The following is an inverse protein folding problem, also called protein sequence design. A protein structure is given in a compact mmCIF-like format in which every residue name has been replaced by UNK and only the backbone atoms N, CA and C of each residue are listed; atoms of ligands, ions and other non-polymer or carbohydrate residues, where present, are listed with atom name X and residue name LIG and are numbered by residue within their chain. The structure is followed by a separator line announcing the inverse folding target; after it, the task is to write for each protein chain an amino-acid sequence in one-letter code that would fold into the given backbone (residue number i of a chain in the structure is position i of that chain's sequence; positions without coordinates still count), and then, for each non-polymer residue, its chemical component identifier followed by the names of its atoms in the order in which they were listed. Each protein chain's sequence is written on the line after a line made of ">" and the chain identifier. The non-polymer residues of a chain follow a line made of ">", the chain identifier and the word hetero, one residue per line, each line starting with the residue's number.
data_IF_804260127304
#
_entry.id   IF_804260127304
#
_cell.length_a   1.000
_cell.length_b   1.000
_cell.length_c   1.000
_cell.angle_alpha   90.00
_cell.angle_beta   90.00
_cell.angle_gamma   90.00
#
_symmetry.space_group_name_H-M   'P 1'
#
loop_
_entity.id
_entity.type
_entity.pdbx_description
1 polymer ?
#
# COMPACT_ATOMS: atom_id res chain seq x y z
N UNK A 1 -15.62 -25.39 -3.40
CA UNK A 1 -15.25 -24.92 -2.45
C UNK A 1 -15.44 -24.09 -0.97
N UNK A 2 -15.15 -25.26 -0.25
CA UNK A 2 -15.29 -25.07 0.84
C UNK A 2 -14.85 -23.44 1.47
N UNK A 3 -15.34 -22.56 2.53
CA UNK A 3 -15.63 -21.01 3.02
C UNK A 3 -13.62 -21.44 3.50
N UNK A 4 -13.31 -22.22 4.37
CA UNK A 4 -12.05 -22.63 4.76
C UNK A 4 -10.92 -22.42 3.85
N UNK A 5 -11.27 -22.86 2.51
CA UNK A 5 -10.10 -23.26 1.44
C UNK A 5 -9.94 -22.08 0.31
N UNK A 6 -11.26 -21.19 0.33
CA UNK A 6 -11.89 -19.79 -0.21
C UNK A 6 -10.45 -18.79 0.75
N UNK A 7 -10.75 -19.04 2.01
CA UNK A 7 -9.78 -18.06 3.01
C UNK A 7 -8.42 -18.07 2.59
N UNK A 8 -8.11 -19.60 2.41
CA UNK A 8 -6.45 -19.99 2.56
C UNK A 8 -6.24 -19.33 1.45
N UNK A 9 -6.88 -19.61 -0.27
CA UNK A 9 -6.74 -19.36 -0.98
C UNK A 9 -6.52 -17.54 -1.25
N UNK A 10 -7.56 -16.55 -0.58
CA UNK A 10 -7.33 -15.47 -0.64
C UNK A 10 -5.90 -15.04 0.38
N UNK A 11 -5.69 -15.48 1.11
CA UNK A 11 -4.36 -15.32 2.22
C UNK A 11 -3.05 -15.74 1.54
N UNK A 12 -3.16 -16.93 0.39
CA UNK A 12 -2.04 -16.81 -0.69
C UNK A 12 -1.69 -15.67 -1.71
N UNK A 13 -3.26 -15.42 -2.52
CA UNK A 13 -3.02 -14.57 -3.77
C UNK A 13 -2.93 -13.20 -2.89
N UNK A 14 -3.64 -12.62 -2.01
CA UNK A 14 -3.56 -11.01 -1.71
C UNK A 14 -2.87 -11.50 0.53
N UNK A 15 -1.51 -11.46 0.53
CA UNK A 15 -1.34 -11.98 1.84
C UNK A 15 -1.03 -11.13 2.95
N UNK A 16 -1.29 -9.46 2.03
CA UNK A 16 -1.39 -8.38 3.18
C UNK A 16 -2.81 -7.62 3.06
N UNK A 17 -3.76 -8.17 2.38
CA UNK A 17 -4.96 -7.79 2.41
C UNK A 17 -5.12 -6.36 1.80
N UNK A 18 -4.34 -6.38 0.55
CA UNK A 18 -3.98 -5.28 0.09
C UNK A 18 -5.29 -4.86 -1.18
N UNK A 19 -5.33 -6.39 -2.13
CA UNK A 19 -6.28 -6.05 -3.01
C UNK A 19 -7.89 -5.55 -2.88
N UNK A 20 -8.00 -6.91 -1.21
CA UNK A 20 -9.29 -6.58 -0.41
C UNK A 20 -9.78 -5.07 -0.41
N UNK A 21 -8.28 -4.31 0.13
CA UNK A 21 -8.81 -2.99 0.53
C UNK A 21 -8.73 -1.95 -0.34
N UNK A 22 -8.16 -2.29 -1.53
CA UNK A 22 -8.47 -1.70 -2.55
C UNK A 22 -9.80 -2.07 -3.05
N UNK A 23 -10.60 -3.32 -3.07
CA UNK A 23 -11.53 -3.50 -3.44
C UNK A 23 -12.60 -2.94 -3.20
N UNK A 24 -12.68 -2.75 -1.32
CA UNK A 24 -13.89 -2.22 -0.84
C UNK A 24 -14.10 -0.57 -1.15
N UNK A 25 -12.81 0.16 -1.62
CA UNK A 25 -12.49 1.59 -1.66
C UNK A 25 -13.13 1.63 -3.06
N UNK A 26 -13.12 0.75 -4.00
CA UNK A 26 -13.35 1.22 -5.15
C UNK A 26 -14.52 1.41 -5.04
N UNK A 27 -15.52 0.12 -4.71
CA UNK A 27 -17.05 -0.20 -4.51
C UNK A 27 -17.30 1.03 -3.88
N UNK A 28 -17.07 1.76 -2.72
CA UNK A 28 -17.67 2.75 -1.98
C UNK A 28 -17.01 4.23 -3.16
N UNK A 29 -16.31 4.53 -3.98
CA UNK A 29 -16.10 5.67 -4.81
C UNK A 29 -17.07 5.30 -6.13
N UNK A 30 -17.03 3.78 -6.40
CA UNK A 30 -17.99 3.95 -7.61
C UNK A 30 -19.36 3.62 -7.59
N UNK A 31 -20.25 3.50 -6.09
CA UNK A 31 -21.36 3.72 -5.54
C UNK A 31 -21.57 5.28 -5.37
N UNK A 32 -20.93 6.21 -4.84
CA UNK A 32 -21.01 7.16 -5.18
C UNK A 32 -20.47 8.35 -6.23
N UNK A 33 -19.83 7.87 -7.14
CA UNK A 33 -19.85 8.32 -8.18
C UNK A 33 -21.24 7.91 -9.53
N UNK A 34 -21.47 7.16 -9.12
CA UNK A 34 -23.31 6.95 -9.42
C UNK A 34 -24.36 7.44 -9.31
N UNK A 35 -24.27 7.60 -8.03
CA UNK A 35 -25.15 8.85 -7.24
C UNK A 35 -24.66 10.19 -7.25
N UNK A 36 -23.67 10.53 -7.73
CA UNK A 36 -23.45 11.81 -8.05
C UNK A 36 -23.51 12.42 -9.66
N UNK A 37 -23.67 10.91 -10.27
CA UNK A 37 -24.12 11.00 -12.26
C UNK A 37 -25.42 10.85 -11.81
N UNK A 38 -25.76 10.15 -11.44
CA UNK A 38 -27.50 10.45 -11.44
C UNK A 38 -28.28 12.22 -10.74
N UNK A 39 -27.31 12.57 -10.27
CA UNK A 39 -28.11 13.94 -9.60
C UNK A 39 -27.74 15.14 -10.57
N UNK A 40 -26.33 15.24 -11.67
CA UNK A 40 -25.31 15.79 -11.59
C UNK A 40 -25.47 16.31 -13.30
N UNK A 41 -26.08 14.70 -13.75
CA UNK A 41 -26.26 14.75 -15.02
C UNK A 41 -24.97 15.07 -15.81
N UNK A 42 -23.84 14.69 -15.56
CA UNK A 42 -22.96 15.47 -16.29
C UNK A 42 -22.81 15.07 -18.02
N UNK A 43 -22.33 16.42 -18.63
CA UNK A 43 -22.37 16.07 -20.59
C UNK A 43 -21.75 15.29 -20.92
N UNK A 44 -20.47 14.97 -20.48
CA UNK A 44 -20.09 13.79 -20.93
C UNK A 44 -19.88 12.58 -19.87
N UNK A 45 -20.67 11.29 -20.21
CA UNK A 45 -20.75 10.11 -19.33
C UNK A 45 -18.89 9.55 -19.52
N UNK A 46 -18.19 9.24 -20.53
CA UNK A 46 -16.83 9.01 -21.10
C UNK A 46 -16.02 9.76 -19.92
N UNK A 47 -15.87 11.27 -20.48
CA UNK A 47 -15.23 12.22 -19.14
C UNK A 47 -15.98 11.95 -17.95
N UNK A 48 -16.83 11.97 -17.40
CA UNK A 48 -17.04 11.50 -16.12
C UNK A 48 -15.92 10.50 -15.56
N UNK A 49 -16.79 9.22 -15.75
CA UNK A 49 -15.91 7.63 -15.76
C UNK A 49 -14.72 7.31 -15.73
N UNK A 50 -13.80 8.32 -16.76
CA UNK A 50 -12.14 7.69 -17.24
C UNK A 50 -11.27 7.61 -15.88
N UNK A 51 -11.43 9.34 -15.09
CA UNK A 51 -10.72 9.52 -13.94
C UNK A 51 -10.74 8.21 -12.89
N UNK A 52 -12.07 8.02 -12.70
CA UNK A 52 -11.76 6.37 -11.94
C UNK A 52 -10.82 5.25 -11.90
N UNK A 53 -10.84 4.76 -12.97
CA UNK A 53 -9.75 3.88 -13.53
C UNK A 53 -8.23 3.81 -13.16
N UNK A 54 -8.44 5.74 -13.71
CA UNK A 54 -6.75 5.97 -13.13
C UNK A 54 -6.44 5.84 -11.44
N UNK A 55 -7.54 6.70 -11.22
CA UNK A 55 -7.25 6.56 -9.35
C UNK A 55 -6.88 5.29 -8.85
N UNK A 56 -7.08 4.17 -9.75
CA UNK A 56 -7.11 2.30 -9.48
C UNK A 56 -5.47 2.63 -8.49
N UNK A 57 -4.26 3.76 -9.52
CA UNK A 57 -2.99 3.72 -9.20
C UNK A 57 -2.69 4.52 -7.47
N UNK A 58 -4.08 5.38 -7.26
CA UNK A 58 -4.06 5.88 -5.62
C UNK A 58 -3.46 4.46 -4.61
N UNK A 59 -3.76 3.29 -4.88
CA UNK A 59 -3.34 2.26 -4.07
C UNK A 59 -1.97 1.65 -3.90
N UNK A 60 -1.41 1.85 -5.25
CA UNK A 60 0.19 1.44 -5.64
C UNK A 60 1.15 1.84 -4.22
N UNK A 61 1.77 0.33 -3.62
CA UNK A 61 2.50 0.31 -2.71
C UNK A 61 3.45 0.99 -2.75
N UNK A 62 4.68 1.38 -3.88
CA UNK A 62 4.99 2.63 -4.40
C UNK A 62 5.46 4.08 -3.62
N UNK A 63 3.37 4.24 -3.25
CA UNK A 63 3.93 5.27 -3.03
C UNK A 63 3.58 5.45 -1.65
N UNK A 64 4.42 5.88 -0.40
CA UNK A 64 4.48 5.70 0.41
C UNK A 64 4.22 6.74 1.38
N UNK A 65 3.33 7.57 1.04
CA UNK A 65 3.27 8.89 2.09
C UNK A 65 1.97 9.69 1.30
N UNK A 66 0.74 9.46 2.30
CA UNK A 66 -0.55 10.32 1.94
C UNK A 66 -0.14 11.20 1.15
N UNK A 67 0.68 12.40 1.03
CA UNK A 67 1.14 13.77 0.24
C UNK A 67 1.26 13.02 -0.84
N UNK A 68 2.36 11.83 -1.30
CA UNK A 68 2.36 11.47 -1.83
C UNK A 68 1.21 11.07 -3.45
N UNK A 69 0.67 10.24 -2.51
CA UNK A 69 -1.10 10.03 -2.85
C UNK A 69 -1.61 11.14 -3.52
N UNK A 70 -1.93 12.30 -2.83
CA UNK A 70 -2.62 13.06 -3.15
C UNK A 70 -2.19 14.42 -4.36
N UNK A 71 -0.71 14.62 -4.48
CA UNK A 71 -0.16 14.51 -5.46
C UNK A 71 0.15 13.91 -7.00
N UNK A 72 0.02 12.73 -6.76
CA UNK A 72 -0.64 11.76 -8.05
C UNK A 72 -2.19 11.86 -8.55
N UNK A 73 -2.99 12.36 -7.13
CA UNK A 73 -4.38 12.40 -7.54
C UNK A 73 -4.61 14.01 -8.51
N UNK A 74 -3.74 15.03 -7.86
CA UNK A 74 -3.96 16.01 -8.68
C UNK A 74 -3.27 16.57 -10.18
N UNK A 75 -1.77 15.71 -10.38
CA UNK A 75 -1.22 15.20 -11.58
C UNK A 75 -2.10 14.31 -12.51
N UNK A 76 -3.13 13.70 -12.22
CA UNK A 76 -3.84 12.62 -12.73
C UNK A 76 -4.87 13.50 -13.23
N UNK A 77 -5.44 14.47 -12.39
CA UNK A 77 -6.85 15.75 -12.58
C UNK A 77 -6.35 16.47 -13.84
N UNK A 78 -5.54 16.88 -13.52
CA UNK A 78 -4.38 18.07 -14.48
C UNK A 78 -4.46 17.15 -15.91
N UNK A 79 -3.91 16.20 -15.73
CA UNK A 79 -3.16 15.40 -17.06
C UNK A 79 -4.65 15.36 -17.86
N UNK A 80 -5.41 14.46 -17.22
CA UNK A 80 -6.62 14.12 -17.65
C UNK A 80 -7.36 15.21 -18.88
N UNK A 81 -7.42 16.38 -17.89
CA UNK A 81 -7.70 17.53 -18.44
C UNK A 81 -7.24 17.94 -19.79
N UNK A 82 -5.94 18.45 -19.69
CA UNK A 82 -4.99 18.79 -20.51
C UNK A 82 -4.82 17.79 -21.32
N UNK A 83 -5.01 16.82 -21.28
CA UNK A 83 -4.95 15.61 -22.62
C UNK A 83 -6.25 15.70 -23.72
N UNK A 84 -6.95 15.41 -22.44
CA UNK A 84 -8.57 15.26 -23.44
C UNK A 84 -9.04 16.76 -23.84
N UNK A 85 -8.29 18.01 -23.21
CA UNK A 85 -9.02 18.86 -24.21
C UNK A 85 -8.31 18.63 -25.63
N UNK A 86 -7.03 19.14 -25.41
CA UNK A 86 -6.34 19.34 -26.31
C UNK A 86 -6.33 18.11 -27.47
N UNK A 87 -6.54 16.60 -26.94
CA UNK A 87 -6.14 16.04 -28.35
C UNK A 87 -8.16 16.05 -28.94
N UNK A 88 -8.93 16.62 -28.49
CA UNK A 88 -10.18 16.69 -29.21
C UNK A 88 -10.28 18.12 -30.01
N UNK A 89 -9.45 18.95 -29.54
CA UNK A 89 -9.79 19.89 -30.22
C UNK A 89 -8.48 19.92 -31.66
N UNK A 90 -7.56 19.35 -31.19
CA UNK A 90 -6.38 19.40 -32.32
C UNK A 90 -6.70 17.89 -33.51
N UNK A 91 -7.73 17.19 -32.84
CA UNK A 91 -8.46 15.84 -33.71
C UNK A 91 -8.52 15.88 -35.02
N UNK A 92 -9.78 16.89 -35.26
CA UNK A 92 -10.42 17.42 -36.95
C UNK A 92 -8.91 17.58 -37.48
N UNK A 93 -7.90 18.04 -37.13
CA UNK A 93 -6.32 17.95 -38.38
C UNK A 93 -5.31 16.85 -38.01
N UNK A 94 -5.88 15.55 -38.96
CA UNK A 94 -5.44 14.29 -38.77
C UNK A 94 -3.95 13.90 -39.12
N UNK A 95 -3.15 14.81 -39.40
CA UNK A 95 -1.57 15.03 -39.71
C UNK A 95 -1.01 15.56 -38.74
N UNK A 96 -1.49 16.59 -38.31
CA UNK A 96 -1.25 17.80 -37.18
C UNK A 96 -1.37 16.81 -35.86
N UNK A 97 -2.50 16.07 -35.56
CA UNK A 97 -3.01 15.50 -34.77
C UNK A 97 -2.15 14.09 -34.19
N UNK A 98 -1.20 13.56 -35.37
CA UNK A 98 -0.57 12.63 -35.20
C UNK A 98 1.05 12.90 -34.62
N UNK A 99 1.53 14.38 -35.39
CA UNK A 99 2.54 15.07 -34.29
C UNK A 99 2.21 15.55 -33.10
N UNK A 100 1.17 16.02 -32.56
CA UNK A 100 0.61 16.58 -31.62
C UNK A 100 0.58 15.12 -30.53
N UNK A 101 0.40 13.97 -30.71
CA UNK A 101 -0.09 13.07 -29.89
C UNK A 101 1.54 12.63 -29.67
N UNK A 102 2.36 12.56 -30.46
CA UNK A 102 3.82 12.13 -30.49
C UNK A 102 4.82 12.87 -29.37
N UNK A 103 3.90 14.41 -29.30
CA UNK A 103 4.61 15.90 -28.57
C UNK A 103 4.56 15.72 -27.17
N UNK A 104 2.56 15.19 -26.93
CA UNK A 104 2.28 15.38 -26.02
C UNK A 104 2.86 13.30 -25.19
N UNK A 105 2.79 12.86 -25.77
CA UNK A 105 3.10 11.15 -25.21
C UNK A 105 5.26 11.60 -24.27
N UNK A 106 5.47 12.64 -25.26
CA UNK A 106 7.18 12.96 -25.40
C UNK A 106 7.33 13.07 -23.88
N UNK A 107 6.34 14.69 -23.40
CA UNK A 107 6.12 15.71 -22.84
C UNK A 107 5.96 15.09 -21.48
N UNK A 108 4.27 13.77 -21.35
CA UNK A 108 3.99 13.02 -20.72
C UNK A 108 4.95 12.40 -19.96
N UNK A 109 5.62 11.37 -20.79
CA UNK A 109 6.53 10.51 -20.21
C UNK A 109 7.56 11.02 -19.65
N UNK A 110 8.40 11.95 -20.18
CA UNK A 110 8.98 12.95 -19.34
C UNK A 110 8.98 13.95 -18.06
N UNK A 111 7.64 13.87 -17.90
CA UNK A 111 7.14 14.63 -16.49
C UNK A 111 6.84 13.33 -15.79
N UNK A 112 6.18 11.98 -16.37
CA UNK A 112 6.08 11.10 -15.05
C UNK A 112 7.50 10.51 -14.62
N UNK A 113 8.47 10.25 -15.45
CA UNK A 113 9.83 9.85 -15.39
C UNK A 113 10.30 10.87 -14.40
N UNK A 114 10.42 11.96 -14.30
CA UNK A 114 10.59 13.02 -13.32
C UNK A 114 9.85 13.38 -12.04
N UNK A 115 8.55 12.80 -11.99
CA UNK A 115 7.83 12.93 -10.74
C UNK A 115 7.25 11.81 -9.76
N UNK A 116 7.60 10.52 -11.07
CA UNK A 116 6.98 9.30 -10.75
C UNK A 116 7.47 8.06 -11.49
N UNK A 117 8.72 8.26 -11.05
CA UNK A 117 9.60 7.43 -11.81
C UNK A 117 9.33 5.92 -11.86
N UNK A 118 8.30 5.29 -10.82
CA UNK A 118 7.79 3.95 -10.48
C UNK A 118 6.48 3.57 -11.10
N UNK A 119 5.78 4.64 -11.50
CA UNK A 119 4.68 4.41 -12.36
C UNK A 119 4.73 5.01 -13.68
N UNK A 120 5.71 4.20 -14.48
CA UNK A 120 6.06 4.20 -15.89
C UNK A 120 4.76 4.34 -16.31
N UNK A 121 4.05 3.45 -16.05
CA UNK A 121 2.61 3.15 -17.14
C UNK A 121 1.44 3.95 -16.66
N UNK A 122 1.71 5.02 -16.11
CA UNK A 122 0.71 6.24 -15.88
C UNK A 122 0.96 6.99 -16.97
N UNK A 123 1.78 7.32 -18.22
CA UNK A 123 1.57 7.83 -19.09
C UNK A 123 0.87 7.06 -19.88
N UNK A 124 0.95 5.63 -20.30
CA UNK A 124 0.25 5.10 -21.20
C UNK A 124 -1.18 5.49 -21.19
N UNK A 125 -2.01 5.71 -19.73
CA UNK A 125 -3.12 5.54 -18.86
C UNK A 125 -3.84 6.72 -19.00
N UNK A 126 -2.73 7.95 -19.28
CA UNK A 126 -2.96 8.87 -19.44
C UNK A 126 -3.41 9.76 -20.85
N UNK A 127 -2.85 9.00 -21.77
CA UNK A 127 -2.80 8.92 -22.88
C UNK A 127 -3.99 8.24 -23.66
N UNK A 128 -4.48 7.33 -22.88
CA UNK A 128 -5.37 6.22 -23.67
C UNK A 128 -6.43 7.02 -22.93
N UNK A 129 -6.55 7.59 -21.51
CA UNK A 129 -7.77 8.35 -21.55
C UNK A 129 -8.25 9.67 -22.24
N UNK A 130 -7.21 10.10 -22.97
CA UNK A 130 -7.38 10.84 -23.43
C UNK A 130 -7.91 11.15 -25.13
N UNK A 131 -8.06 9.78 -25.85
CA UNK A 131 -7.85 9.04 -26.92
C UNK A 131 -9.81 8.16 -26.64
N UNK A 132 -10.28 7.70 -25.93
CA UNK A 132 -11.19 7.19 -25.31
C UNK A 132 -12.54 8.29 -25.60
N UNK A 133 -11.93 9.41 -25.14
CA UNK A 133 -13.06 10.93 -25.12
C UNK A 133 -13.30 11.62 -26.61
N UNK A 134 -12.17 10.69 -27.57
CA UNK A 134 -12.31 11.37 -29.17
C UNK A 134 -13.29 10.52 -29.68
N UNK A 135 -14.19 10.38 -29.44
CA UNK A 135 -15.18 9.34 -30.18
C UNK A 135 -16.28 9.33 -30.13
N UNK A 136 -16.89 10.13 -29.52
CA UNK A 136 -18.89 10.58 -29.21
C UNK A 136 -18.97 12.06 -29.46
N UNK A 137 -18.09 12.56 -29.86
CA UNK A 137 -18.81 14.66 -29.60
C UNK A 137 -18.34 15.33 -30.67
N UNK A 138 -19.30 15.98 -32.29
CA UNK A 138 -19.13 16.85 -32.97
C UNK A 138 -17.71 17.87 -32.92
N UNK A 139 -16.56 17.83 -33.37
CA UNK A 139 -15.40 17.97 -33.51
C UNK A 139 -16.01 19.78 -33.08
N UNK A 140 -14.55 19.65 -32.17
CA UNK A 140 -14.07 21.59 -31.93
C UNK A 140 -14.86 22.29 -31.68
N UNK A 141 -15.65 21.84 -30.42
CA UNK A 141 -16.61 22.70 -30.18
C UNK A 141 -16.12 23.20 -28.81
N UNK A 142 -15.93 24.47 -28.57
CA UNK A 142 -15.59 24.98 -27.07
C UNK A 142 -16.55 24.96 -26.03
N UNK A 143 -17.92 24.51 -26.26
CA UNK A 143 -18.99 24.31 -25.55
C UNK A 143 -18.64 22.60 -24.87
N UNK A 144 -18.44 21.63 -26.09
CA UNK A 144 -18.08 20.41 -25.57
C UNK A 144 -16.80 20.33 -24.55
N UNK A 145 -15.93 20.90 -25.09
CA UNK A 145 -14.93 20.72 -23.80
C UNK A 145 -14.26 21.64 -22.82
N UNK A 146 -16.01 22.13 -22.86
CA UNK A 146 -15.78 22.67 -21.27
C UNK A 146 -16.89 21.84 -19.95
N UNK A 147 -17.54 20.65 -21.34
CA UNK A 147 -18.56 19.91 -20.84
C UNK A 147 -16.93 18.70 -20.63
N UNK A 148 -16.25 18.66 -20.80
CA UNK A 148 -15.27 17.78 -20.60
C UNK A 148 -14.53 17.78 -19.06
N UNK A 149 -14.29 19.36 -19.33
CA UNK A 149 -13.32 19.70 -17.72
C UNK A 149 -14.72 19.76 -17.08
N UNK A 150 -15.86 20.25 -16.59
CA UNK A 150 -16.78 20.24 -15.49
C UNK A 150 -17.18 18.77 -15.53
N UNK A 151 -17.09 17.89 -16.40
CA UNK A 151 -17.26 16.24 -16.00
C UNK A 151 -16.40 15.64 -15.44
N UNK A 152 -14.90 15.92 -15.96
CA UNK A 152 -13.81 15.58 -15.19
C UNK A 152 -13.52 16.23 -13.20
N UNK A 153 -13.43 17.55 -13.60
CA UNK A 153 -13.88 18.01 -11.94
C UNK A 153 -14.59 17.37 -11.44
N UNK A 154 -15.66 17.55 -11.73
CA UNK A 154 -17.10 16.62 -10.89
C UNK A 154 -16.81 15.77 -9.98
N UNK A 155 -16.22 14.76 -11.19
CA UNK A 155 -15.71 13.15 -11.07
C UNK A 155 -14.40 13.01 -9.53
N UNK A 156 -13.49 14.08 -10.29
CA UNK A 156 -12.32 13.88 -9.17
C UNK A 156 -12.72 14.71 -8.24
N UNK A 157 -13.37 15.60 -8.12
CA UNK A 157 -13.63 16.24 -6.45
C UNK A 157 -14.58 15.16 -5.80
N UNK A 158 -15.21 14.68 -6.12
CA UNK A 158 -16.15 13.69 -5.68
C UNK A 158 -14.83 12.54 -5.17
N UNK A 159 -14.05 11.98 -5.99
CA UNK A 159 -13.61 11.03 -6.22
C UNK A 159 -12.60 11.27 -4.97
N UNK A 160 -11.75 12.57 -4.75
CA UNK A 160 -11.05 13.07 -3.61
C UNK A 160 -11.81 13.17 -2.26
N UNK A 161 -12.88 13.33 -2.07
CA UNK A 161 -13.97 14.00 -1.28
C UNK A 161 -13.92 12.21 -0.33
N UNK A 162 -14.58 11.44 -0.98
CA UNK A 162 -14.33 9.80 -0.90
C UNK A 162 -12.92 8.94 -0.46
N UNK A 163 -11.91 9.44 -1.04
CA UNK A 163 -10.93 8.32 -0.62
C UNK A 163 -10.67 9.42 0.59
N UNK A 164 -10.93 10.86 1.18
CA UNK A 164 -10.70 11.42 2.59
C UNK A 164 -11.46 10.86 3.45
N UNK A 165 -12.50 10.70 3.11
CA UNK A 165 -13.66 9.89 4.13
C UNK A 165 -13.32 8.72 4.46
N UNK A 166 -13.00 7.47 3.43
CA UNK A 166 -12.81 5.89 3.96
C UNK A 166 -11.53 6.01 4.83
N UNK A 167 -12.27 5.38 5.72
CA UNK A 167 -11.20 4.68 6.84
C UNK A 167 -10.10 4.30 6.76
N UNK A 168 -8.86 4.45 7.30
CA UNK A 168 -7.62 4.09 7.19
C UNK A 168 -7.33 3.05 7.69
N UNK A 169 -7.53 1.72 6.56
CA UNK A 169 -7.46 0.88 6.45
C UNK A 169 -5.69 -0.17 6.76
N UNK A 170 -4.84 0.87 6.72
CA UNK A 170 -3.51 0.39 6.34
C UNK A 170 -3.10 -0.47 7.87
N UNK A 171 -3.44 -0.43 9.03
CA UNK A 171 -2.91 -0.60 10.11
C UNK A 171 -3.32 -2.45 9.54
N UNK A 172 -4.27 -2.72 8.80
CA UNK A 172 -4.04 -4.44 8.79
C UNK A 172 -3.04 -4.38 7.80
N UNK A 173 -2.69 -4.15 7.12
CA UNK A 173 -1.63 -4.26 6.10
C UNK A 173 -0.51 -4.22 6.76
N UNK A 174 -0.23 -3.87 7.53
CA UNK A 174 0.82 -3.53 8.27
C UNK A 174 1.00 -4.38 9.32
N UNK A 175 0.15 -4.89 10.12
CA UNK A 175 -0.26 -6.06 10.62
C UNK A 175 0.46 -7.26 10.01
N UNK A 176 -0.51 -7.93 9.07
CA UNK A 176 -0.11 -8.83 8.08
C UNK A 176 1.12 -9.02 7.95
N UNK A 177 1.83 -7.77 7.48
CA UNK A 177 3.32 -7.54 6.57
C UNK A 177 4.25 -8.19 7.92
N UNK A 178 3.51 -7.55 9.05
CA UNK A 178 4.96 -7.70 10.42
C UNK A 178 4.80 -9.11 10.80
N UNK A 179 3.46 -9.60 10.69
CA UNK A 179 3.12 -11.49 11.19
C UNK A 179 3.60 -12.05 10.19
N UNK A 180 4.14 -12.11 9.03
CA UNK A 180 4.62 -12.58 7.95
C UNK A 180 6.06 -12.85 7.96
N UNK A 181 6.48 -11.34 8.13
CA UNK A 181 7.93 -10.93 9.07
C UNK A 181 8.48 -11.87 9.89
N UNK A 182 7.80 -11.69 11.46
CA UNK A 182 7.89 -12.30 12.01
C UNK A 182 8.08 -14.10 11.94
N UNK A 183 6.87 -14.63 11.06
CA UNK A 183 6.80 -16.04 10.57
C UNK A 183 8.28 -16.35 9.98
N UNK A 184 8.85 -15.22 9.10
CA UNK A 184 9.81 -16.37 8.40
C UNK A 184 11.27 -15.85 9.99
N UNK A 185 11.17 -14.89 10.29
CA UNK A 185 12.36 -15.05 11.77
C UNK A 185 12.32 -15.96 12.31
N UNK A 186 11.28 -16.66 12.89
CA UNK A 186 10.76 -17.75 13.45
C UNK A 186 11.45 -18.94 12.56
N UNK A 187 11.26 -19.56 11.54
CA UNK A 187 12.25 -19.85 10.54
C UNK A 187 13.54 -19.95 10.23
N UNK A 188 13.72 -18.87 10.36
CA UNK A 188 15.11 -18.84 10.05
C UNK A 188 16.14 -19.03 11.52
N UNK A 189 15.50 -19.14 12.70
CA UNK A 189 16.03 -19.55 13.91
C UNK A 189 15.56 -21.05 13.80
N UNK A 190 14.59 -21.64 13.57
CA UNK A 190 14.39 -23.31 13.69
C UNK A 190 15.84 -23.59 12.06
N UNK A 191 16.08 -22.44 11.30
CA UNK A 191 17.02 -23.23 10.46
C UNK A 191 18.38 -23.02 10.73
N UNK A 192 18.42 -22.24 11.80
CA UNK A 192 20.10 -21.83 12.72
C UNK A 192 20.27 -22.97 13.79
N UNK A 193 19.20 -23.55 14.22
CA UNK A 193 19.18 -24.52 15.73
C UNK A 193 19.43 -25.94 14.46
N UNK A 194 18.88 -26.18 13.70
CA UNK A 194 18.84 -27.42 13.17
C UNK A 194 20.70 -27.28 11.62
N UNK A 195 20.97 -26.89 12.24
CA UNK A 195 21.92 -26.07 11.47
C UNK A 195 21.91 -26.61 9.69
N UNK A 196 20.45 -25.66 9.09
CA UNK A 196 20.64 -26.19 7.70
C UNK A 196 20.52 -24.68 6.95
N UNK A 197 21.33 -24.77 5.80
CA UNK A 197 21.58 -23.27 5.67
C UNK A 197 20.72 -22.88 4.00
N UNK A 198 19.54 -23.31 3.89
CA UNK A 198 18.57 -22.73 3.51
C UNK A 198 17.71 -21.60 4.19
N UNK A 199 18.35 -20.34 4.18
CA UNK A 199 17.78 -19.16 4.26
C UNK A 199 17.20 -18.71 3.14
N UNK A 200 15.47 -18.16 3.82
CA UNK A 200 14.59 -17.78 3.24
C UNK A 200 14.87 -15.73 3.37
N UNK A 201 16.01 -15.21 2.51
CA UNK A 201 16.42 -14.12 3.00
C UNK A 201 15.36 -13.07 2.20
N UNK A 202 14.66 -13.44 0.61
CA UNK A 202 14.40 -12.69 0.23
C UNK A 202 13.02 -12.24 0.52
N UNK A 203 12.08 -13.75 0.74
CA UNK A 203 10.84 -12.86 1.68
C UNK A 203 10.74 -11.99 2.50
N UNK A 204 11.56 -12.64 3.48
CA UNK A 204 11.88 -11.16 4.64
C UNK A 204 11.98 -10.05 4.18
N UNK A 205 13.51 -10.16 3.15
CA UNK A 205 12.96 -8.73 3.20
C UNK A 205 11.79 -7.66 2.56
N UNK A 206 11.32 -8.86 1.69
CA UNK A 206 9.88 -8.10 0.74
C UNK A 206 9.22 -7.99 2.21
N UNK A 207 9.25 -8.65 2.99
CA UNK A 207 7.95 -8.73 4.23
C UNK A 207 8.55 -7.29 5.04
N UNK A 208 9.67 -7.45 5.33
CA UNK A 208 9.59 -5.85 5.99
C UNK A 208 9.74 -4.50 5.14
N UNK A 209 10.04 -4.58 4.05
CA UNK A 209 9.89 -3.70 3.17
C UNK A 209 8.46 -2.72 3.08
N UNK A 210 7.06 -3.74 3.11
CA UNK A 210 5.89 -3.49 3.13
C UNK A 210 6.07 -3.04 4.80
N UNK A 211 6.11 -3.43 5.71
CA UNK A 211 6.14 -2.88 7.25
C UNK A 211 6.81 -1.52 7.13
N UNK A 212 7.82 -1.01 6.39
CA UNK A 212 8.24 -0.03 6.44
C UNK A 212 7.37 1.08 5.26
N UNK A 213 7.21 0.76 4.82
CA UNK A 213 6.10 1.86 3.68
C UNK A 213 4.91 2.02 4.48
N UNK A 214 4.40 0.16 5.07
CA UNK A 214 2.40 1.15 5.53
C UNK A 214 2.80 1.49 6.64
N UNK A 215 4.26 1.50 7.60
CA UNK A 215 4.33 2.48 8.67
C UNK A 215 4.14 3.86 8.30
N UNK A 216 4.56 4.64 7.44
CA UNK A 216 3.96 5.79 7.05
C UNK A 216 2.80 6.55 6.87
N UNK A 217 1.62 5.66 6.57
CA UNK A 217 0.64 5.39 6.00
C UNK A 217 -0.17 5.52 7.59
N UNK A 218 0.25 5.13 8.60
CA UNK A 218 -0.65 4.53 9.59
C UNK A 218 -1.17 5.87 10.35
N UNK A 219 -2.39 5.97 11.16
CA UNK A 219 -2.64 7.55 11.60
C UNK A 219 -1.62 7.72 12.64
N UNK A 220 -1.51 8.60 12.77
CA UNK A 220 -0.53 9.31 14.38
C UNK A 220 -0.79 8.36 14.91
N UNK A 221 -2.06 8.42 15.73
CA UNK A 221 -2.00 7.41 17.01
C UNK A 221 -1.41 6.31 17.20
N UNK A 222 -1.46 5.51 16.40
CA UNK A 222 -0.53 4.07 16.30
C UNK A 222 1.30 4.06 15.47
N UNK A 223 1.59 5.51 14.91
CA UNK A 223 2.68 5.57 14.02
C UNK A 223 4.14 4.90 14.95
N UNK A 224 3.89 5.77 16.38
CA UNK A 224 4.99 5.51 17.05
C UNK A 224 5.15 3.68 18.23
N UNK A 225 3.94 3.22 18.72
CA UNK A 225 3.45 2.02 18.91
C UNK A 225 4.49 1.09 17.63
N UNK A 226 3.35 1.14 16.34
CA UNK A 226 3.85 0.11 15.24
C UNK A 226 5.39 0.36 14.65
N UNK A 227 6.02 1.76 14.96
CA UNK A 227 7.51 2.13 14.51
C UNK A 227 8.36 1.42 15.82
N UNK A 228 7.91 1.16 16.97
CA UNK A 228 8.68 0.57 17.72
C UNK A 228 8.82 -0.99 17.95
N UNK A 229 7.73 -1.61 17.69
CA UNK A 229 7.51 -2.90 17.31
C UNK A 229 8.79 -3.57 15.91
N UNK A 230 7.94 -2.42 15.09
CA UNK A 230 9.61 -2.96 13.74
C UNK A 230 10.61 -2.67 14.06
N UNK A 231 11.13 -1.75 14.72
CA UNK A 231 12.31 -1.47 14.80
C UNK A 231 13.02 -2.87 15.98
N UNK A 232 12.32 -2.80 17.07
CA UNK A 232 12.62 -3.97 18.03
C UNK A 232 12.53 -5.06 17.21
N UNK A 233 11.79 -5.84 16.80
CA UNK A 233 11.78 -7.19 16.26
C UNK A 233 12.94 -7.37 15.12
N UNK A 234 13.33 -6.36 14.42
CA UNK A 234 14.49 -6.22 13.25
C UNK A 234 15.89 -5.94 14.36
N UNK A 235 15.82 -5.54 14.99
CA UNK A 235 17.05 -5.76 16.26
C UNK A 235 17.16 -6.86 17.08
N UNK A 236 15.98 -7.92 16.98
CA UNK A 236 15.98 -9.10 17.55
C UNK A 236 16.64 -9.98 16.54
N UNK A 237 16.69 -10.15 14.94
CA UNK A 237 16.83 -10.27 14.12
C UNK A 237 18.82 -10.03 14.16
N UNK A 238 18.70 -8.63 13.89
CA UNK A 238 19.93 -8.62 13.51
C UNK A 238 20.73 -9.55 15.01
N UNK A 239 20.23 -9.21 16.10
CA UNK A 239 21.58 -9.64 17.22
C UNK A 239 21.08 -11.21 17.42
N UNK A 240 20.36 -11.70 16.84
CA UNK A 240 20.70 -12.96 16.53
C UNK A 240 21.55 -13.80 15.17
N UNK A 241 21.68 -12.77 14.85
CA UNK A 241 22.51 -13.07 13.23
C UNK A 241 23.57 -13.07 13.73
N UNK A 242 24.34 -11.84 14.52
CA UNK A 242 25.47 -11.35 15.64
C UNK A 242 25.42 -12.64 16.76
N UNK A 243 24.51 -13.20 17.29
CA UNK A 243 24.62 -14.19 18.42
C UNK A 243 24.63 -15.81 17.80
N UNK A 244 25.14 -15.73 16.68
CA UNK A 244 25.27 -17.21 15.84
C UNK A 244 27.25 -17.57 15.45
N UNK A 245 27.54 -16.15 16.27
CA UNK A 245 29.33 -15.90 15.66
C UNK A 245 29.44 -16.18 17.58
N UNK A 246 28.35 -15.80 18.58
CA UNK A 246 28.95 -16.21 19.81
C UNK A 246 28.78 -17.84 20.17
N UNK A 247 28.71 -18.77 21.18
CA UNK A 247 28.28 -19.65 21.56
C UNK A 247 27.08 -19.75 21.40
N UNK A 248 26.37 -20.86 20.64
CA UNK A 248 24.87 -20.71 20.66
C UNK A 248 24.57 -21.52 21.96
N UNK A 249 23.43 -20.81 22.75
CA UNK A 249 22.49 -21.13 24.08
C UNK A 249 21.15 -21.89 23.39
N UNK A 250 20.86 -23.05 22.64
CA UNK A 250 19.92 -23.38 22.16
C UNK A 250 18.39 -22.98 22.88
N UNK A 251 18.52 -23.49 23.77
CA UNK A 251 17.32 -22.85 25.14
C UNK A 251 16.98 -21.44 25.01
N UNK A 252 17.80 -20.42 25.04
CA UNK A 252 17.50 -19.21 24.48
C UNK A 252 16.96 -19.18 22.93
N UNK A 253 17.53 -19.78 22.16
CA UNK A 253 16.56 -19.53 20.59
C UNK A 253 15.38 -19.84 21.04
N UNK A 254 14.99 -21.31 21.55
CA UNK A 254 13.72 -21.65 21.21
C UNK A 254 12.95 -20.67 22.07
N UNK A 255 13.51 -20.20 23.48
CA UNK A 255 12.82 -19.31 24.95
C UNK A 255 12.29 -18.21 23.06
N UNK A 256 13.14 -17.26 22.31
CA UNK A 256 12.78 -16.25 21.42
C UNK A 256 11.89 -16.89 20.32
N UNK A 257 11.65 -17.71 19.97
CA UNK A 257 10.90 -18.35 18.96
C UNK A 257 9.87 -18.75 19.53
N UNK A 258 9.41 -18.86 20.83
CA UNK A 258 8.09 -19.20 21.28
C UNK A 258 7.93 -17.90 21.59
N UNK A 259 8.24 -16.84 22.40
CA UNK A 259 7.51 -15.54 22.23
C UNK A 259 7.06 -14.98 21.24
N UNK A 260 7.92 -14.93 19.99
CA UNK A 260 7.94 -14.77 18.80
C UNK A 260 6.39 -15.05 18.19
N UNK A 261 6.08 -16.76 18.02
CA UNK A 261 5.19 -17.15 17.77
C UNK A 261 3.47 -16.68 19.14
N UNK A 262 4.18 -16.66 20.28
CA UNK A 262 2.89 -16.01 20.67
C UNK A 262 2.63 -14.62 20.61
N UNK A 263 3.61 -13.84 20.39
CA UNK A 263 3.47 -12.26 19.54
C UNK A 263 2.44 -12.56 17.86
N UNK A 264 3.07 -13.22 17.58
CA UNK A 264 2.29 -13.79 15.72
C UNK A 264 0.63 -14.03 15.84
N UNK A 265 0.28 -15.00 17.32
CA UNK A 265 -0.46 -15.30 17.59
C UNK A 265 -1.71 -14.33 17.95
N UNK A 266 -1.05 -13.49 18.95
CA UNK A 266 -1.60 -12.87 19.35
C UNK A 266 -2.19 -11.35 18.29
N UNK A 267 -1.32 -11.13 16.85
CA UNK A 267 -1.42 -10.25 16.52
C UNK A 267 -2.37 -10.72 15.76
N UNK A 268 -2.66 -11.79 15.27
CA UNK A 268 -3.91 -12.48 14.53
C UNK A 268 -4.89 -12.23 14.96
N UNK A 269 -4.90 -12.48 16.36
CA UNK A 269 -6.41 -12.21 17.40
C UNK A 269 -6.63 -10.42 17.43
N UNK A 270 -6.00 -9.72 17.93
CA UNK A 270 -5.66 -8.49 18.15
C UNK A 270 -5.95 -8.23 19.37
N UNK A 271 -5.06 -8.78 20.33
CA UNK A 271 -4.92 -9.14 21.62
C UNK A 271 -4.03 -8.93 22.39
N UNK A 272 -4.28 -8.41 23.53
CA UNK A 272 -2.99 -8.22 24.27
C UNK A 272 -1.70 -9.63 24.90
N UNK A 273 -0.60 -9.38 24.45
CA UNK A 273 0.34 -10.91 25.36
C UNK A 273 0.77 -10.71 25.93
N UNK A 274 0.87 -9.69 27.12
CA UNK A 274 1.18 -9.56 28.54
C UNK A 274 2.50 -9.18 28.19
N UNK A 275 3.87 -10.07 28.98
CA UNK A 275 5.12 -9.64 29.39
C UNK A 275 5.44 -11.05 28.88
N UNK A 276 6.70 -11.06 28.02
CA UNK A 276 7.75 -12.02 27.26
C UNK A 276 8.36 -12.92 28.20
N UNK A 277 7.94 -14.34 28.41
CA UNK A 277 8.55 -15.24 29.10
C UNK A 277 9.47 -16.04 29.16
N UNK A 278 10.88 -15.46 29.33
CA UNK A 278 12.45 -16.31 28.85
C UNK A 278 12.75 -17.35 29.54
N UNK A 279 12.53 -18.93 29.23
CA UNK A 279 13.27 -20.24 30.26
C UNK A 279 14.24 -19.97 30.50
N UNK A 280 15.03 -19.42 30.18
CA UNK A 280 16.32 -18.92 30.70
C UNK A 280 16.91 -17.78 31.18
N UNK A 281 17.59 -16.84 31.96
CA UNK A 281 18.20 -15.85 32.05
C UNK A 281 19.28 -15.24 30.85
N UNK A 282 18.72 -14.51 30.54
CA UNK A 282 20.28 -13.55 29.38
C UNK A 282 21.49 -13.86 30.20
N UNK A 283 22.70 -14.21 29.33
CA UNK A 283 23.91 -14.38 29.83
C UNK A 283 24.79 -13.58 29.30
N UNK A 284 24.99 -13.08 28.14
CA UNK A 284 25.38 -12.29 26.63
C UNK A 284 25.28 -10.63 27.03
N UNK A 285 25.41 -9.78 26.49
CA UNK A 285 25.12 -8.63 26.85
C UNK A 285 24.37 -8.67 25.15
N UNK A 286 24.35 -9.29 24.12
CA UNK A 286 23.84 -9.33 23.08
C UNK A 286 22.12 -10.09 23.41
N UNK A 287 22.25 -11.05 24.37
CA UNK A 287 21.44 -12.05 25.12
C UNK A 287 20.52 -10.77 25.83
N UNK A 288 20.62 -10.07 26.35
CA UNK A 288 20.25 -9.01 27.16
C UNK A 288 19.26 -8.10 26.22
N UNK A 289 20.39 -7.12 25.09
CA UNK A 289 19.90 -6.63 24.38
C UNK A 289 18.00 -7.48 23.56
N UNK A 290 18.70 -8.43 23.15
CA UNK A 290 17.33 -9.42 22.56
C UNK A 290 16.30 -9.42 23.39
N UNK A 291 16.96 -9.60 24.70
CA UNK A 291 15.41 -9.66 25.67
C UNK A 291 14.74 -8.60 25.92
N UNK A 292 15.30 -7.28 25.99
CA UNK A 292 14.69 -6.24 26.29
C UNK A 292 14.16 -5.50 24.98
N UNK A 293 14.44 -6.41 23.87
CA UNK A 293 13.98 -5.73 22.16
C UNK A 293 12.88 -6.63 22.87
N UNK A 294 12.34 -7.50 22.82
CA UNK A 294 11.19 -8.62 23.04
C UNK A 294 10.74 -8.08 23.86
N UNK A 295 10.47 -7.46 25.00
CA UNK A 295 10.16 -6.92 25.84
C UNK A 295 9.37 -5.84 25.65
N UNK A 296 9.90 -4.83 24.83
CA UNK A 296 9.53 -3.28 24.49
C UNK A 296 8.94 -3.69 23.41
N UNK A 297 8.74 -4.53 22.24
CA UNK A 297 7.79 -5.17 21.40
C UNK A 297 6.50 -5.41 21.83
N UNK A 298 6.21 -6.40 22.88
CA UNK A 298 5.23 -6.96 23.16
C UNK A 298 4.79 -5.58 24.16
N UNK A 299 5.34 -4.83 25.04
CA UNK A 299 4.53 -3.71 25.58
C UNK A 299 3.79 -2.59 24.81
N UNK A 300 4.89 -2.60 23.37
CA UNK A 300 4.17 -1.92 22.20
C UNK A 300 2.83 -2.26 21.29
N UNK A 301 3.22 -3.64 21.55
CA UNK A 301 1.92 -4.42 20.85
C UNK A 301 0.43 -3.99 21.63
N UNK A 302 0.65 -4.31 23.20
CA UNK A 302 -0.15 -3.87 24.15
C UNK A 302 -0.86 -2.57 24.07
N UNK A 303 -0.29 -1.61 23.62
CA UNK A 303 -0.82 -0.35 23.98
C UNK A 303 -1.18 -0.32 22.69
N UNK A 304 -0.66 -0.47 21.26
CA UNK A 304 -1.18 -0.66 20.20
C UNK A 304 -2.80 -1.36 20.26
N UNK A 305 -2.65 -2.64 20.62
CA UNK A 305 -4.07 -2.94 21.08
C UNK A 305 -5.26 -1.99 21.92
N UNK A 306 -4.75 -1.65 22.53
CA UNK A 306 -5.43 -0.59 23.58
C UNK A 306 -6.12 0.48 22.80
N UNK A 307 -4.70 0.99 21.92
CA UNK A 307 -5.38 2.48 20.99
C UNK A 307 -6.44 2.24 20.06
N UNK A 308 -6.69 0.77 19.57
CA UNK A 308 -7.49 -0.07 18.42
C UNK A 308 -8.96 -0.04 19.11
N UNK A 309 -8.73 -0.17 20.96
CA UNK A 309 -10.49 -0.48 20.93
C UNK A 309 -10.73 0.94 21.58
N UNK A 310 -9.79 2.27 21.38
CA UNK A 310 -10.69 3.50 21.58
C UNK A 310 -10.47 4.30 20.48
#
# INVERSE_FOLDING_TARGET
>A
MSILKFKQWLDEVDPYALQRITLYKCLFVATVEVYVYWLFQPVSFIAFFMPFLLTSLYEAPVLSTFKEKEQLLIFITIGIILISITFYLVYPFRVIFFFFSVFVLSVTYFCVLKYFYTLKNLTMLLISSGALVLSIDPPANLEVAYGFISSIALSMTFIFICLRIFPNMYLIVWNRALYKFIQYLEKDIDYTINKNDKKPTWEEIMHLGMVRNYTKMLPKKYMMPAYRISVNIRNIQHSLDNLYYETMNESFWYGIKNNLLWLRLQMHAYSQCGLPQLPIEPKTKLQHHVALCLERSFRSWNKLCLLKMH
#
